data_IF_149964799932
#
_entry.id   IF_149964799932
#
_cell.length_a   1.000
_cell.length_b   1.000
_cell.length_c   1.000
_cell.angle_alpha   90.00
_cell.angle_beta   90.00
_cell.angle_gamma   90.00
#
_symmetry.space_group_name_H-M   'P 1'
#
loop_
_entity.id
_entity.type
_entity.pdbx_description
1 polymer ?
#
# COMPACT_ATOMS: atom_id res chain seq x y z
N UNK A 1 -1.94 1.83 36.76
CA UNK A 1 -0.94 3.08 36.88
C UNK A 1 -0.61 3.08 35.42
N UNK A 2 -0.32 1.49 34.62
CA UNK A 2 -0.03 1.13 33.52
C UNK A 2 -0.23 1.42 32.46
N UNK A 3 -1.95 1.14 32.58
CA UNK A 3 -2.91 1.90 31.60
C UNK A 3 -3.12 3.41 31.22
N UNK A 4 -2.64 4.50 32.50
CA UNK A 4 -3.16 5.55 32.66
C UNK A 4 -1.77 5.93 31.15
N UNK A 5 -0.46 5.56 31.78
CA UNK A 5 0.73 5.70 30.90
C UNK A 5 0.57 5.58 29.69
N UNK A 6 0.27 4.14 29.21
CA UNK A 6 -0.14 3.87 28.24
C UNK A 6 -0.92 4.89 27.05
N UNK A 7 -1.90 5.51 27.70
CA UNK A 7 -3.17 6.30 27.48
C UNK A 7 -2.31 7.76 26.78
N UNK A 8 -1.68 7.92 27.72
CA UNK A 8 -0.66 9.78 27.73
C UNK A 8 0.30 9.48 26.40
N UNK A 9 0.99 8.25 26.39
CA UNK A 9 1.85 7.99 25.56
C UNK A 9 1.23 8.01 23.92
N UNK A 10 0.20 7.66 23.80
CA UNK A 10 -0.28 7.14 22.85
C UNK A 10 -0.91 8.45 22.11
N UNK A 11 -1.45 9.45 23.23
CA UNK A 11 -2.31 11.01 22.94
C UNK A 11 -0.92 11.98 22.63
N UNK A 12 0.17 11.88 23.33
CA UNK A 12 1.68 12.51 23.10
C UNK A 12 2.31 12.22 21.45
N UNK A 13 2.35 10.86 20.89
CA UNK A 13 2.48 10.65 19.80
C UNK A 13 1.88 11.00 18.56
N UNK A 14 0.30 10.77 19.10
CA UNK A 14 -1.10 11.46 18.25
C UNK A 14 -0.52 12.91 17.85
N UNK A 15 -0.41 13.43 19.04
CA UNK A 15 0.08 15.15 18.80
C UNK A 15 1.14 15.67 17.95
N UNK A 16 2.58 14.72 18.18
CA UNK A 16 3.12 14.47 16.88
C UNK A 16 2.94 14.37 15.85
N UNK A 17 2.37 13.74 15.72
CA UNK A 17 1.78 13.31 13.91
C UNK A 17 0.62 14.30 13.65
N UNK A 18 -0.37 14.92 14.57
CA UNK A 18 -0.84 16.43 14.15
C UNK A 18 -0.11 17.25 13.64
N UNK A 19 1.03 17.76 14.20
CA UNK A 19 1.68 18.99 14.02
C UNK A 19 2.68 18.62 13.05
N UNK A 20 3.01 17.08 12.96
CA UNK A 20 4.06 17.19 11.66
C UNK A 20 3.02 16.83 10.05
N UNK A 21 1.92 16.71 10.25
CA UNK A 21 0.82 16.51 9.28
C UNK A 21 0.22 17.60 8.57
N UNK A 22 0.12 18.67 9.56
CA UNK A 22 -1.31 19.49 9.57
C UNK A 22 -1.83 19.24 9.54
N UNK A 23 -2.64 18.63 10.76
CA UNK A 23 -3.95 17.91 10.89
C UNK A 23 -3.99 18.71 12.15
N UNK A 24 -5.50 18.77 12.51
CA UNK A 24 -6.25 19.35 13.86
C UNK A 24 -5.83 17.71 14.82
N UNK A 25 -5.61 17.92 15.84
CA UNK A 25 -5.62 16.90 17.01
C UNK A 25 -7.51 16.72 17.06
N UNK A 26 -7.67 17.28 17.86
CA UNK A 26 -9.17 16.61 17.99
C UNK A 26 -10.13 16.42 16.98
N UNK A 27 -10.36 16.80 15.88
CA UNK A 27 -10.66 16.33 14.92
C UNK A 27 -9.87 14.41 14.43
N UNK A 28 -8.80 14.11 14.50
CA UNK A 28 -8.39 13.33 14.28
C UNK A 28 -8.61 12.32 15.52
N UNK A 29 -8.41 12.64 16.60
CA UNK A 29 -8.91 12.17 17.81
C UNK A 29 -10.48 11.43 17.83
N UNK A 30 -11.38 12.05 17.45
CA UNK A 30 -12.73 11.84 17.53
C UNK A 30 -12.58 10.83 16.27
N UNK A 31 -12.25 10.87 15.40
CA UNK A 31 -12.88 10.20 13.81
C UNK A 31 -11.84 8.77 14.78
N UNK A 32 -10.80 9.05 14.79
CA UNK A 32 -9.70 7.50 15.01
C UNK A 32 -11.15 6.63 16.02
N UNK A 33 -11.29 7.70 17.38
CA UNK A 33 -12.37 6.89 18.39
C UNK A 33 -13.75 6.14 17.26
N UNK A 34 -14.22 7.49 16.35
CA UNK A 34 -15.53 6.28 15.49
C UNK A 34 -15.14 5.48 14.72
N UNK A 35 -14.22 5.33 14.01
CA UNK A 35 -13.53 4.29 13.75
C UNK A 35 -13.32 2.72 14.65
N UNK A 36 -12.62 3.35 15.76
CA UNK A 36 -12.60 2.06 16.83
C UNK A 36 -14.33 1.64 17.23
N UNK A 37 -14.97 2.48 18.05
CA UNK A 37 -16.34 2.38 18.22
C UNK A 37 -17.06 1.43 17.26
N UNK A 38 -17.28 2.01 15.75
CA UNK A 38 -18.36 1.51 15.03
C UNK A 38 -17.49 0.33 13.89
N UNK A 39 -16.88 0.21 13.81
CA UNK A 39 -15.76 -0.86 12.55
C UNK A 39 -14.42 -1.91 13.62
N UNK A 40 -14.29 -1.33 14.85
CA UNK A 40 -13.61 -2.33 15.71
C UNK A 40 -12.31 -1.95 15.06
N UNK A 41 -12.01 -0.58 14.20
CA UNK A 41 -10.70 -0.80 13.56
C UNK A 41 -9.56 0.38 14.13
N UNK A 42 -8.24 0.27 14.58
CA UNK A 42 -7.22 1.38 14.65
C UNK A 42 -6.96 2.17 13.29
N UNK A 43 -7.43 3.02 13.36
CA UNK A 43 -7.26 3.43 11.81
C UNK A 43 -7.41 5.12 12.37
N UNK A 44 -6.23 5.28 12.17
CA UNK A 44 -5.73 7.12 12.00
C UNK A 44 -5.25 7.53 10.62
N UNK A 45 -6.55 8.67 10.18
CA UNK A 45 -6.53 9.06 9.15
C UNK A 45 -6.66 10.61 9.31
N UNK A 46 -6.08 11.19 8.57
CA UNK A 46 -5.85 12.90 8.10
C UNK A 46 -7.33 13.28 7.71
N UNK A 47 -7.76 14.40 7.58
CA UNK A 47 -9.19 15.36 7.61
C UNK A 47 -9.27 14.68 5.54
N UNK A 48 -8.80 14.93 4.68
CA UNK A 48 -8.28 14.50 3.45
C UNK A 48 -8.64 13.41 3.09
N UNK A 49 -8.65 11.90 3.73
CA UNK A 49 -8.67 10.75 3.70
C UNK A 49 -9.95 9.98 3.43
N UNK A 50 -10.79 9.60 2.33
CA UNK A 50 -11.83 9.48 2.05
C UNK A 50 -12.44 7.75 2.63
N UNK A 51 -12.36 6.99 3.02
CA UNK A 51 -12.81 5.57 3.25
C UNK A 51 -13.90 4.99 2.95
N UNK A 52 -14.39 4.52 1.51
CA UNK A 52 -15.44 4.00 1.42
C UNK A 52 -15.01 2.43 1.58
N UNK A 53 -15.94 1.18 2.74
CA UNK A 53 -15.91 0.14 2.84
C UNK A 53 -15.14 0.04 4.15
N UNK A 54 -15.26 0.38 5.33
CA UNK A 54 -14.04 0.60 6.33
C UNK A 54 -14.04 -0.95 6.77
N UNK A 55 -15.77 -1.84 7.25
CA UNK A 55 -15.75 -2.60 7.31
C UNK A 55 -15.06 -4.22 6.53
N UNK A 56 -14.75 -3.58 5.28
CA UNK A 56 -13.74 -4.94 4.51
C UNK A 56 -12.34 -4.37 4.74
N UNK A 57 -11.56 -3.80 5.63
CA UNK A 57 -10.67 -3.39 6.00
C UNK A 57 -10.37 -4.25 7.25
N UNK A 58 -9.15 -4.95 7.28
CA UNK A 58 -9.42 -6.03 8.09
C UNK A 58 -7.70 -6.25 8.75
N UNK A 59 -7.28 -6.76 9.58
CA UNK A 59 -6.22 -6.39 10.49
C UNK A 59 -6.20 -6.05 11.94
N UNK A 60 -5.62 -6.21 12.89
CA UNK A 60 -5.57 -6.00 14.47
C UNK A 60 -4.39 -4.84 14.57
N UNK A 61 -3.91 -4.35 14.04
CA UNK A 61 -3.04 -3.08 14.38
C UNK A 61 -3.08 -1.75 13.33
N UNK A 62 -2.59 -1.09 13.98
CA UNK A 62 -2.70 0.43 13.67
C UNK A 62 -2.55 0.41 12.05
N UNK A 63 -3.11 1.38 11.12
CA UNK A 63 -3.35 1.64 10.45
C UNK A 63 -3.71 3.06 10.03
N UNK A 64 -2.11 3.93 9.46
CA UNK A 64 -1.77 5.30 9.27
C UNK A 64 -1.90 5.28 8.10
N UNK A 65 -3.08 6.63 7.77
CA UNK A 65 -3.87 7.04 6.53
C UNK A 65 -3.44 8.82 6.51
N UNK A 66 -2.32 9.19 5.36
CA UNK A 66 -2.42 10.37 4.86
C UNK A 66 -1.53 11.32 5.84
N UNK A 67 -0.96 10.87 7.13
CA UNK A 67 -0.74 11.42 7.90
C UNK A 67 1.44 11.29 7.62
N UNK A 68 1.83 10.66 6.74
CA UNK A 68 3.50 10.88 6.33
C UNK A 68 3.82 12.15 5.68
N UNK A 69 4.91 12.84 6.04
CA UNK A 69 5.49 13.81 5.40
C UNK A 69 6.63 13.47 4.18
N UNK A 70 5.77 13.97 3.03
CA UNK A 70 6.66 14.31 1.52
C UNK A 70 6.80 15.78 1.38
N UNK A 71 7.63 16.41 1.37
CA UNK A 71 7.82 18.07 1.35
C UNK A 71 7.11 18.41 -0.33
N UNK A 72 7.17 17.26 -1.08
CA UNK A 72 6.33 17.76 -2.42
C UNK A 72 4.78 16.98 -2.59
N UNK A 73 4.29 16.99 -1.08
CA UNK A 73 2.88 16.62 -1.70
C UNK A 73 1.93 17.65 -1.37
N UNK A 74 1.02 18.06 -1.78
CA UNK A 74 -0.06 19.49 -1.63
C UNK A 74 -0.96 19.09 -0.17
N UNK A 75 -0.82 20.60 0.49
CA UNK A 75 -2.28 20.34 1.42
C UNK A 75 -3.66 19.52 0.73
N UNK A 76 -4.02 19.96 -0.56
CA UNK A 76 -5.03 19.35 -0.61
C UNK A 76 -5.30 18.13 -1.42
N UNK A 77 -4.06 17.37 -1.30
CA UNK A 77 -4.14 15.53 -2.01
C UNK A 77 -5.19 14.97 -1.12
N UNK A 78 -6.18 14.45 -1.87
CA UNK A 78 -7.07 13.60 -1.26
C UNK A 78 -6.63 12.05 -1.78
N UNK A 79 -6.53 11.74 -0.09
CA UNK A 79 -6.37 9.92 -0.09
C UNK A 79 -7.84 9.17 -0.15
N UNK A 80 -8.17 8.68 -1.13
CA UNK A 80 -8.82 7.54 -1.56
C UNK A 80 -8.80 6.50 -1.38
N UNK A 81 -9.98 5.74 -0.57
CA UNK A 81 -9.81 4.22 -0.69
C UNK A 81 -11.24 3.63 -0.53
N UNK A 82 -11.59 2.78 -1.60
CA UNK A 82 -12.58 2.36 -2.00
C UNK A 82 -12.89 0.90 -2.16
N UNK A 83 -12.75 0.20 -0.99
CA UNK A 83 -13.13 -1.47 -0.37
C UNK A 83 -14.12 -1.90 -0.57
N UNK A 84 -14.26 -2.69 -1.76
CA UNK A 84 -15.84 -3.14 -1.81
C UNK A 84 -15.44 -5.08 -1.98
N UNK A 85 -13.79 -5.33 -2.04
CA UNK A 85 -13.46 -6.84 -1.74
C UNK A 85 -13.12 -6.55 -0.63
N UNK A 86 -11.96 -7.24 -0.10
CA UNK A 86 -11.16 -7.13 1.37
C UNK A 86 -9.90 -6.61 0.58
N UNK A 87 -9.78 -5.79 1.97
CA UNK A 87 -8.32 -5.03 2.37
C UNK A 87 -7.49 -5.87 3.64
N UNK A 88 -6.67 -6.55 3.67
CA UNK A 88 -6.19 -7.19 5.24
C UNK A 88 -4.72 -6.67 5.13
N UNK A 89 -4.06 -6.10 6.45
CA UNK A 89 -2.81 -5.82 6.88
C UNK A 89 -2.84 -6.56 8.00
N UNK A 90 -1.38 -6.65 7.62
CA UNK A 90 -0.52 -7.88 8.56
C UNK A 90 0.49 -7.15 9.57
N UNK A 91 -0.01 -6.22 10.59
CA UNK A 91 0.85 -5.72 10.73
C UNK A 91 0.19 -4.08 11.00
N UNK A 92 1.10 -3.12 11.73
CA UNK A 92 1.05 -1.57 11.59
C UNK A 92 1.28 -1.44 10.31
N UNK A 93 1.20 -0.62 10.01
CA UNK A 93 1.11 0.03 8.24
C UNK A 93 1.02 1.21 8.29
N UNK A 94 1.68 2.12 7.40
CA UNK A 94 1.26 3.45 6.26
C UNK A 94 0.61 3.55 5.24
N UNK A 95 -0.33 4.19 4.96
CA UNK A 95 -0.27 4.60 3.34
C UNK A 95 -0.33 5.83 3.48
N UNK A 96 0.96 6.91 2.79
CA UNK A 96 0.96 8.21 2.04
C UNK A 96 -0.52 8.56 1.89
N UNK A 97 -0.03 10.39 1.77
CA UNK A 97 -0.92 11.38 1.22
C UNK A 97 -0.97 11.24 -0.27
N UNK A 98 -2.65 10.92 -1.12
CA UNK A 98 -2.58 10.94 -2.38
C UNK A 98 -2.65 9.59 -3.00
N UNK A 99 -2.85 8.89 -2.41
CA UNK A 99 -2.58 7.32 -2.59
C UNK A 99 -4.26 6.84 -3.07
N UNK A 100 -4.72 6.30 -4.10
CA UNK A 100 -6.08 5.66 -4.23
C UNK A 100 -6.05 4.06 -4.20
N UNK A 101 -6.87 3.63 -3.49
CA UNK A 101 -6.74 2.49 -3.39
C UNK A 101 -8.48 1.75 -3.77
N UNK A 102 -8.35 1.28 -4.76
CA UNK A 102 -10.03 0.81 -5.25
C UNK A 102 -9.51 -1.04 -4.99
N UNK A 103 -10.31 -1.94 -4.61
CA UNK A 103 -10.54 -3.20 -4.14
C UNK A 103 -11.66 -3.65 -4.98
N UNK A 104 -12.08 -4.57 -6.18
CA UNK A 104 -13.11 -4.57 -6.53
C UNK A 104 -14.06 -5.37 -5.80
N UNK A 105 -15.61 -5.90 -5.65
CA UNK A 105 -16.23 -6.88 -5.06
C UNK A 105 -15.47 -8.23 -5.34
N UNK A 106 -15.23 -9.35 -4.67
CA UNK A 106 -14.72 -10.31 -4.89
C UNK A 106 -13.26 -10.32 -4.95
N UNK A 107 -12.51 -9.29 -4.77
CA UNK A 107 -11.28 -8.95 -5.03
C UNK A 107 -10.72 -9.07 -3.24
N UNK A 108 -9.51 -9.37 -3.19
CA UNK A 108 -8.55 -9.49 -2.57
C UNK A 108 -6.73 -8.89 -2.62
N UNK A 109 -6.85 -8.23 -1.68
CA UNK A 109 -5.62 -7.10 -1.04
C UNK A 109 -4.98 -7.79 0.47
N UNK A 110 -4.00 -8.55 0.07
CA UNK A 110 -2.76 -8.62 1.65
C UNK A 110 -1.91 -7.86 1.89
N UNK A 111 -1.33 -6.90 2.97
CA UNK A 111 -0.34 -6.29 2.55
C UNK A 111 0.28 -7.12 3.62
N UNK A 112 1.79 -7.15 3.58
CA UNK A 112 2.56 -7.46 4.91
C UNK A 112 3.01 -6.94 5.76
N UNK A 113 3.29 -6.75 7.50
CA UNK A 113 3.45 -6.12 7.99
C UNK A 113 5.19 -5.50 7.52
N UNK A 114 5.44 -4.18 8.43
CA UNK A 114 6.81 -3.54 8.39
C UNK A 114 6.97 -2.90 6.87
N UNK A 115 6.84 -2.70 6.41
CA UNK A 115 6.32 -2.10 5.27
C UNK A 115 5.55 -0.47 5.18
N UNK A 116 5.38 0.46 4.31
CA UNK A 116 4.53 1.56 3.60
C UNK A 116 4.52 1.45 2.03
N UNK A 117 3.20 2.26 1.72
CA UNK A 117 3.13 2.79 0.53
C UNK A 117 3.46 4.13 0.99
N UNK A 118 3.98 4.88 0.21
CA UNK A 118 4.27 5.92 -0.12
C UNK A 118 2.58 6.76 -0.82
N UNK A 119 2.99 7.99 -1.21
CA UNK A 119 2.58 8.98 -1.69
C UNK A 119 2.08 8.50 -3.20
N UNK A 120 0.76 8.90 -3.55
CA UNK A 120 0.53 9.09 -4.58
C UNK A 120 0.26 7.92 -5.62
N UNK A 121 0.69 6.39 -4.61
CA UNK A 121 0.82 5.13 -5.11
C UNK A 121 -0.81 4.85 -5.38
N UNK A 122 -1.10 4.40 -6.74
CA UNK A 122 -2.58 3.63 -6.78
C UNK A 122 -2.54 2.28 -7.35
N UNK A 123 -4.02 1.67 -6.50
CA UNK A 123 -3.62 0.16 -6.60
C UNK A 123 -5.20 -0.10 -7.32
N UNK A 124 -5.44 -0.73 -8.17
CA UNK A 124 -6.31 -1.15 -8.44
C UNK A 124 -7.02 -2.43 -8.70
N UNK A 125 -7.43 -3.11 -8.02
CA UNK A 125 -7.43 -4.56 -7.85
C UNK A 125 -9.24 -5.19 -8.21
N UNK A 126 -8.93 -6.18 -9.10
CA UNK A 126 -9.85 -6.48 -9.65
C UNK A 126 -10.09 -8.27 -9.16
N UNK A 127 -8.89 -8.54 -8.85
CA UNK A 127 -8.70 -9.99 -8.91
C UNK A 127 -7.62 -10.19 -7.53
N UNK A 128 -6.37 -10.40 -7.65
CA UNK A 128 -5.60 -10.55 -6.12
C UNK A 128 -4.30 -9.56 -6.14
N UNK A 129 -3.95 -8.82 -5.01
CA UNK A 129 -2.27 -8.19 -4.82
C UNK A 129 -2.30 -8.96 -3.47
N UNK A 130 -0.81 -9.39 -3.34
CA UNK A 130 -0.34 -9.74 -2.31
C UNK A 130 1.07 -9.28 -2.58
N UNK A 131 1.28 -8.49 -1.08
CA UNK A 131 2.81 -7.67 -0.79
C UNK A 131 3.15 -8.41 0.54
N UNK A 132 4.45 -8.57 0.54
CA UNK A 132 5.11 -9.38 1.50
C UNK A 132 5.21 -8.81 2.77
N UNK A 133 5.98 -9.46 3.70
CA UNK A 133 6.46 -8.46 4.99
C UNK A 133 8.05 -7.49 4.45
N UNK A 134 7.68 -6.34 5.04
CA UNK A 134 8.91 -5.33 4.83
C UNK A 134 9.29 -4.59 3.63
N UNK A 135 8.19 -5.02 2.70
CA UNK A 135 7.83 -4.27 1.33
C UNK A 135 7.78 -2.47 1.59
N UNK A 136 9.05 -1.63 1.09
CA UNK A 136 8.88 -0.45 0.70
C UNK A 136 8.43 -0.38 -0.51
N UNK A 137 6.86 1.05 -0.51
CA UNK A 137 6.74 1.24 -1.99
C UNK A 137 7.09 2.58 -2.25
N UNK A 138 7.53 2.88 -3.29
CA UNK A 138 7.94 4.45 -3.15
C UNK A 138 7.18 5.18 -4.05
N UNK A 139 6.82 6.35 -3.92
CA UNK A 139 5.80 7.20 -4.65
C UNK A 139 5.61 6.71 -5.95
N UNK A 140 4.41 7.55 -6.35
CA UNK A 140 3.76 7.43 -7.45
C UNK A 140 3.77 6.13 -8.50
N UNK A 141 4.01 4.61 -7.55
CA UNK A 141 3.68 3.45 -8.17
C UNK A 141 2.02 3.37 -8.49
N UNK A 142 2.26 1.99 -9.75
CA UNK A 142 0.81 1.45 -9.52
C UNK A 142 0.85 -0.23 -10.08
N UNK A 143 -0.28 -0.51 -9.33
CA UNK A 143 -0.52 -1.75 -9.34
C UNK A 143 -2.02 -2.07 -9.80
N UNK A 144 -2.19 -3.02 -11.21
CA UNK A 144 -3.18 -3.22 -11.98
C UNK A 144 -3.23 -4.29 -12.57
N UNK A 145 -3.95 -5.40 -11.88
CA UNK A 145 -3.96 -6.55 -11.87
C UNK A 145 -5.30 -6.86 -13.09
N UNK A 146 -6.01 -5.75 -13.80
CA UNK A 146 -7.19 -5.95 -14.47
C UNK A 146 -6.74 -4.90 -16.09
N UNK A 147 -6.72 -6.10 -17.18
CA UNK A 147 -6.58 -4.82 -18.86
C UNK A 147 -8.30 -4.14 -18.82
N UNK A 148 -9.23 -4.62 -17.95
CA UNK A 148 -10.48 -4.73 -18.19
C UNK A 148 -11.12 -4.25 -19.48
N UNK A 149 -10.55 -4.90 -20.93
CA UNK A 149 -10.47 -5.25 -21.80
C UNK A 149 -10.16 -6.24 -22.38
N UNK A 150 -10.64 -7.15 -23.45
CA UNK A 150 -10.04 -8.21 -24.07
C UNK A 150 -9.61 -8.07 -25.94
N UNK A 151 -8.23 -8.45 -25.65
CA UNK A 151 -7.74 -8.52 -26.81
C UNK A 151 -8.04 -10.35 -27.37
N UNK A 152 -8.48 -9.87 -28.24
CA UNK A 152 -8.43 -11.40 -29.29
C UNK A 152 -7.55 -11.59 -30.20
N UNK A 153 -6.69 -12.79 -30.14
CA UNK A 153 -5.42 -12.44 -31.65
C UNK A 153 -5.32 -14.24 -31.33
N UNK A 154 -4.45 -14.92 -32.96
CA UNK A 154 -4.04 -16.30 -33.11
C UNK A 154 -3.15 -15.99 -31.97
N UNK A 155 -3.05 -17.41 -31.15
CA UNK A 155 -1.87 -17.95 -30.02
C UNK A 155 -2.13 -17.09 -28.77
N UNK A 156 -3.01 -16.06 -28.41
CA UNK A 156 -3.26 -15.27 -27.23
C UNK A 156 -3.39 -16.83 -26.23
N UNK A 157 -2.30 -16.18 -25.19
CA UNK A 157 -2.22 -17.30 -23.94
C UNK A 157 -2.52 -16.24 -22.65
N UNK A 158 -3.78 -16.77 -21.67
CA UNK A 158 -4.14 -16.12 -20.57
C UNK A 158 -3.10 -15.86 -19.57
N UNK A 159 -2.74 -14.77 -19.25
CA UNK A 159 -2.04 -14.64 -17.80
C UNK A 159 -2.93 -14.82 -16.77
N UNK A 160 -1.97 -15.86 -15.61
CA UNK A 160 -2.71 -15.06 -14.54
C UNK A 160 -3.23 -13.69 -14.18
N UNK A 161 -4.31 -13.10 -13.57
CA UNK A 161 -4.29 -11.72 -12.76
C UNK A 161 -3.37 -11.35 -11.76
N UNK A 162 -3.12 -12.40 -11.03
CA UNK A 162 -2.76 -12.18 -9.83
C UNK A 162 -1.23 -11.34 -9.84
N UNK A 163 -1.30 -10.20 -9.05
CA UNK A 163 0.21 -9.87 -8.71
C UNK A 163 1.10 -10.17 -7.27
N UNK A 164 1.77 -10.68 -6.99
CA UNK A 164 2.34 -10.91 -6.08
C UNK A 164 3.88 -10.73 -5.91
N UNK A 165 4.08 -9.82 -4.70
CA UNK A 165 5.01 -10.12 -4.36
C UNK A 165 6.04 -10.56 -3.01
N UNK A 166 6.94 -10.68 -2.87
CA UNK A 166 7.48 -11.71 -2.01
C UNK A 166 7.94 -10.55 -0.54
N UNK A 167 8.45 -10.86 0.34
CA UNK A 167 8.91 -10.35 1.39
C UNK A 167 10.71 -9.31 0.75
N UNK A 168 10.79 -8.08 1.99
CA UNK A 168 11.79 -7.19 1.44
C UNK A 168 12.16 -6.66 0.35
N UNK A 169 10.86 -6.44 -0.49
CA UNK A 169 11.25 -5.42 -1.58
C UNK A 169 11.21 -4.21 -1.47
N UNK A 170 12.06 -3.49 -2.33
CA UNK A 170 12.33 -2.31 -2.37
C UNK A 170 11.76 -1.75 -4.15
N UNK A 171 10.94 -0.88 -3.90
CA UNK A 171 9.91 -0.51 -5.43
C UNK A 171 10.24 1.05 -5.76
N UNK A 172 11.50 0.92 -6.25
CA UNK A 172 11.73 2.36 -6.30
C UNK A 172 10.16 3.50 -7.20
N UNK A 173 10.46 4.66 -7.25
CA UNK A 173 9.69 5.64 -7.52
C UNK A 173 9.26 5.21 -8.80
N UNK A 174 7.52 5.35 -9.44
CA UNK A 174 7.02 5.34 -10.59
C UNK A 174 6.95 4.08 -11.15
N UNK A 175 7.08 3.09 -10.23
CA UNK A 175 6.89 1.45 -11.05
C UNK A 175 5.89 1.29 -11.24
N UNK A 176 5.73 0.13 -11.92
CA UNK A 176 3.99 -0.07 -12.42
C UNK A 176 4.23 -1.71 -12.52
N UNK A 177 3.53 -2.36 -11.89
CA UNK A 177 2.93 -3.69 -11.96
C UNK A 177 1.64 -3.89 -12.29
N UNK A 178 1.92 -4.70 -13.50
CA UNK A 178 0.75 -5.81 -14.23
C UNK A 178 0.22 -6.92 -13.92
N UNK A 179 -0.85 -7.49 -14.55
CA UNK A 179 -1.14 -8.68 -14.47
C UNK A 179 -0.24 -9.84 -14.35
N UNK A 180 0.09 -11.01 -13.66
CA UNK A 180 0.72 -11.72 -13.67
C UNK A 180 2.37 -11.66 -13.33
N UNK A 181 2.39 -10.66 -12.70
CA UNK A 181 3.37 -10.60 -11.94
C UNK A 181 3.77 -10.90 -10.37
N UNK A 182 4.97 -11.95 -10.92
CA UNK A 182 5.53 -12.48 -9.57
C UNK A 182 6.64 -11.87 -9.41
N UNK A 183 7.22 -11.21 -7.92
CA UNK A 183 8.20 -10.89 -7.46
C UNK A 183 9.07 -12.32 -6.66
N UNK A 184 9.73 -12.48 -6.51
CA UNK A 184 10.93 -13.32 -5.19
C UNK A 184 11.31 -12.45 -4.39
N UNK A 185 11.58 -12.75 -2.96
CA UNK A 185 12.41 -12.08 -2.14
C UNK A 185 13.42 -11.04 -1.96
N UNK A 186 13.46 -10.48 -1.22
CA UNK A 186 15.07 -9.43 -1.29
C UNK A 186 15.06 -8.58 -2.91
N UNK A 187 14.47 -8.63 -3.71
CA UNK A 187 14.65 -7.77 -4.77
C UNK A 187 14.39 -6.03 -4.70
N UNK A 188 15.12 -5.41 -5.53
CA UNK A 188 14.77 -4.03 -5.85
C UNK A 188 14.25 -4.14 -7.37
N UNK A 189 13.14 -3.13 -7.42
CA UNK A 189 12.65 -2.92 -8.40
C UNK A 189 13.09 -1.47 -8.76
N UNK A 190 13.81 -1.53 -10.29
CA UNK A 190 14.02 -0.01 -9.84
C UNK A 190 13.29 1.10 -10.27
N UNK A 191 13.64 2.32 -10.11
CA UNK A 191 12.06 3.38 -10.70
C UNK A 191 11.87 4.05 -12.27
N UNK A 192 11.02 3.67 -12.29
CA UNK A 192 10.37 3.66 -13.91
C UNK A 192 9.97 2.33 -14.33
N UNK A 193 10.33 1.55 -13.80
CA UNK A 193 10.56 -0.12 -14.07
C UNK A 193 8.44 -0.29 -14.77
N UNK A 194 8.74 -1.22 -15.53
CA UNK A 194 7.32 -1.76 -16.35
C UNK A 194 7.55 -3.18 -15.85
N UNK A 195 6.55 -3.82 -14.51
CA UNK A 195 6.57 -5.48 -14.84
C UNK A 195 5.77 -5.96 -14.52
N UNK A 196 5.73 -7.00 -15.59
CA UNK A 196 4.47 -7.89 -16.04
C UNK A 196 5.16 -9.41 -16.42
N UNK A 197 5.81 -9.90 -15.53
CA UNK A 197 6.25 -11.09 -15.87
C UNK A 197 6.96 -11.75 -14.12
N UNK A 198 7.35 -12.87 -14.36
CA UNK A 198 7.48 -13.60 -12.80
C UNK A 198 8.98 -13.42 -13.08
N UNK A 199 10.08 -13.08 -12.04
CA UNK A 199 11.10 -12.60 -11.50
C UNK A 199 11.22 -13.80 -10.12
N UNK A 200 11.50 -14.92 -10.81
CA UNK A 200 11.12 -16.11 -9.97
C UNK A 200 12.66 -15.96 -8.58
N UNK A 201 13.77 -15.79 -9.43
CA UNK A 201 15.38 -15.70 -8.21
C UNK A 201 15.48 -14.67 -7.11
N UNK A 202 15.48 -14.53 -6.02
CA UNK A 202 15.47 -13.77 -5.19
C UNK A 202 16.81 -12.94 -5.23
N UNK A 203 16.50 -11.81 -4.27
CA UNK A 203 17.84 -11.00 -4.13
C UNK A 203 18.31 -10.03 -5.66
N UNK A 204 17.50 -9.75 -6.37
CA UNK A 204 17.82 -9.51 -7.75
C UNK A 204 17.36 -7.81 -8.06
N UNK A 205 18.44 -7.07 -8.61
CA UNK A 205 18.36 -5.37 -9.61
C UNK A 205 17.36 -6.03 -10.84
N UNK A 206 15.84 -5.23 -10.55
CA UNK A 206 15.29 -5.70 -11.77
C UNK A 206 14.89 -4.37 -12.30
N UNK A 207 15.25 -4.29 -13.50
CA UNK A 207 14.73 -2.27 -13.97
C UNK A 207 14.25 -3.23 -15.85
N UNK A 208 13.56 -1.70 -16.15
CA UNK A 208 12.98 -1.86 -17.88
C UNK A 208 12.13 -1.83 -17.92
N UNK A 209 11.15 -1.61 -19.13
CA UNK A 209 10.50 -1.37 -19.69
C UNK A 209 10.17 -3.13 -20.90
N UNK A 210 10.01 -3.90 -21.13
CA UNK A 210 9.80 -4.61 -19.68
C UNK A 210 10.42 -5.20 -18.69
N UNK A 211 10.78 -4.62 -17.84
CA UNK A 211 11.25 -5.08 -16.25
C UNK A 211 12.24 -6.50 -16.57
N UNK A 212 13.39 -6.83 -16.44
CA UNK A 212 14.22 -7.68 -16.70
C UNK A 212 16.00 -7.45 -15.32
N UNK A 213 16.00 -9.01 -14.61
CA UNK A 213 16.98 -8.85 -14.12
C UNK A 213 18.04 -8.37 -14.51
N UNK A 214 18.84 -6.94 -14.17
CA UNK A 214 19.83 -7.08 -14.61
C UNK A 214 21.29 -6.44 -13.77
N UNK A 215 21.19 -7.43 -12.04
CA UNK A 215 22.04 -7.61 -11.21
C UNK A 215 21.01 -8.89 -10.34
N UNK A 216 22.34 -9.41 -9.68
CA UNK A 216 21.95 -10.40 -8.82
C UNK A 216 22.63 -10.55 -7.25
N UNK A 217 22.66 -10.86 -6.18
CA UNK A 217 23.18 -10.57 -4.98
C UNK A 217 23.13 -9.24 -4.64
N UNK A 218 22.19 -8.66 -4.80
CA UNK A 218 21.42 -7.25 -4.38
C UNK A 218 21.11 -7.50 -2.89
N UNK A 219 21.83 -6.30 -2.22
CA UNK A 219 21.07 -6.72 -1.04
C UNK A 219 20.05 -4.98 -0.53
N UNK A 220 19.63 -4.75 0.20
CA UNK A 220 19.43 -3.03 0.75
C UNK A 220 19.29 -2.92 1.92
N UNK A 221 19.03 -1.73 2.16
CA UNK A 221 18.84 -0.88 3.84
C UNK A 221 17.84 -0.46 3.95
#
# INVERSE_FOLDING_TARGET
MGKLRGAVTSLKKMYSICSAADANFFFLLLRTIRYKLFYNRDIIAHKRVIIKGVKNIHGGNTLTIGLGRSRFVHNGDVTYLNIAGSLTFEGNHTIGRGCRIDVAEGATVTIGAGGYLNVKTTIIISNKLQIGKGCVISWNCQFLDDDFHQLNYEGRVEKNSEIILGNNIWVGCGVEFYKGTVIADGCVIAAGSIVRSVISEPNCLVAGNPAKIIKRNVTWK
#
